data_IF_366339689837
#
_entry.id   IF_366339689837
#
_cell.length_a   1.000
_cell.length_b   1.000
_cell.length_c   1.000
_cell.angle_alpha   90.00
_cell.angle_beta   90.00
_cell.angle_gamma   90.00
#
_symmetry.space_group_name_H-M   'P 1'
#
loop_
_entity.id
_entity.type
_entity.pdbx_description
1 polymer ?
#
# COMPACT_ATOMS: atom_id res chain seq x y z
N UNK A 1 -3.58 11.55 -25.39
CA UNK A 1 -2.34 11.52 -24.67
C UNK A 1 -0.90 11.05 -25.20
N UNK A 2 -1.19 10.00 -26.55
CA UNK A 2 -0.07 9.85 -27.35
C UNK A 2 0.69 10.38 -27.83
N UNK A 3 0.34 11.51 -29.02
CA UNK A 3 0.45 12.89 -28.72
C UNK A 3 1.09 13.60 -28.39
N UNK A 4 0.67 13.68 -26.86
CA UNK A 4 1.67 14.64 -26.01
C UNK A 4 2.65 14.32 -25.59
N UNK A 5 2.54 12.63 -25.11
CA UNK A 5 3.92 11.81 -24.58
C UNK A 5 4.87 11.91 -25.96
N UNK A 6 4.55 11.25 -26.80
CA UNK A 6 5.56 11.59 -28.34
C UNK A 6 5.87 13.01 -28.51
N UNK A 7 5.42 14.29 -28.05
CA UNK A 7 6.00 15.67 -27.47
C UNK A 7 7.07 15.52 -26.73
N UNK A 8 6.74 15.20 -25.74
CA UNK A 8 7.09 15.57 -24.34
C UNK A 8 8.51 14.20 -24.70
N UNK A 9 8.16 13.44 -25.32
CA UNK A 9 10.09 12.51 -25.54
C UNK A 9 10.99 12.78 -25.99
N UNK A 10 9.98 14.15 -27.21
CA UNK A 10 11.44 14.65 -27.88
C UNK A 10 11.99 16.02 -27.50
N UNK A 11 11.23 16.65 -26.78
CA UNK A 11 11.73 17.83 -25.99
C UNK A 11 13.25 17.63 -25.32
N UNK A 12 13.91 18.55 -25.19
CA UNK A 12 15.48 18.70 -24.85
C UNK A 12 14.96 18.35 -23.15
N UNK A 13 15.96 17.88 -22.49
CA UNK A 13 16.03 18.35 -20.92
C UNK A 13 15.79 20.10 -20.45
N UNK A 14 16.63 20.92 -21.35
CA UNK A 14 16.94 22.14 -21.03
C UNK A 14 15.27 22.70 -21.07
N UNK A 15 14.67 22.53 -22.64
CA UNK A 15 13.32 23.16 -22.63
C UNK A 15 12.00 22.51 -21.88
N UNK A 16 12.49 21.50 -21.03
CA UNK A 16 11.48 20.91 -20.21
C UNK A 16 12.01 21.58 -18.98
N UNK A 17 13.03 21.99 -18.21
CA UNK A 17 13.80 22.81 -16.92
C UNK A 17 12.89 24.38 -17.15
N UNK A 18 12.84 24.84 -18.49
CA UNK A 18 11.99 25.99 -18.48
C UNK A 18 10.47 26.00 -18.65
N UNK A 19 10.06 25.23 -19.38
CA UNK A 19 8.42 24.86 -19.36
C UNK A 19 7.82 24.36 -18.24
N UNK A 20 8.34 23.56 -17.02
CA UNK A 20 8.33 22.97 -16.08
C UNK A 20 6.86 23.47 -15.23
N UNK A 21 6.58 24.26 -15.28
CA UNK A 21 5.51 25.72 -14.71
C UNK A 21 3.93 25.19 -15.51
N UNK A 22 4.16 25.40 -16.80
CA UNK A 22 3.56 25.21 -18.15
C UNK A 22 2.88 23.54 -18.05
N UNK A 23 3.90 22.56 -17.83
CA UNK A 23 3.72 21.97 -17.96
C UNK A 23 2.51 21.09 -16.84
N UNK A 24 3.17 21.74 -15.93
CA UNK A 24 2.60 21.31 -14.18
C UNK A 24 1.74 21.83 -14.42
N UNK A 25 1.31 22.87 -14.76
CA UNK A 25 -0.45 23.31 -14.98
C UNK A 25 -1.00 22.88 -15.65
N UNK A 26 -0.84 22.62 -16.97
CA UNK A 26 -1.62 21.97 -17.76
C UNK A 26 -1.77 20.12 -17.27
N UNK A 27 -0.83 19.62 -16.73
CA UNK A 27 -1.19 18.18 -16.15
C UNK A 27 -1.84 18.22 -14.69
N UNK A 28 -2.13 19.35 -13.73
CA UNK A 28 -2.69 19.44 -12.65
C UNK A 28 -4.62 19.42 -13.41
N UNK A 29 -4.55 20.42 -14.39
CA UNK A 29 -5.97 20.69 -15.04
C UNK A 29 -6.60 18.71 -15.68
N UNK A 30 -5.68 17.66 -16.07
CA UNK A 30 -5.89 16.62 -16.78
C UNK A 30 -5.57 15.74 -15.28
N UNK A 31 -5.03 16.06 -14.27
CA UNK A 31 -5.40 15.05 -13.27
C UNK A 31 -6.83 15.16 -12.45
N UNK A 32 -7.62 16.42 -12.93
CA UNK A 32 -8.80 16.58 -12.13
C UNK A 32 -9.90 16.00 -12.89
N UNK A 33 -9.71 14.78 -14.16
CA UNK A 33 -10.38 14.25 -14.66
C UNK A 33 -11.29 13.57 -14.16
N UNK A 34 -10.87 12.17 -12.99
CA UNK A 34 -11.72 11.35 -12.44
C UNK A 34 -12.18 12.47 -11.06
N UNK A 35 -12.34 13.57 -11.22
CA UNK A 35 -12.95 14.16 -10.16
C UNK A 35 -14.42 14.80 -11.11
N UNK A 36 -13.71 15.47 -12.31
CA UNK A 36 -14.65 15.97 -13.50
C UNK A 36 -15.72 15.01 -13.61
N UNK A 37 -15.55 13.66 -14.20
CA UNK A 37 -16.09 12.45 -14.61
C UNK A 37 -16.99 11.87 -13.39
N UNK A 38 -16.10 11.69 -12.55
CA UNK A 38 -16.85 10.52 -10.98
C UNK A 38 -17.58 11.05 -10.47
N UNK A 39 -17.58 12.64 -10.32
CA UNK A 39 -18.53 13.29 -9.58
C UNK A 39 -19.86 13.71 -10.06
N UNK A 40 -20.19 13.49 -11.23
CA UNK A 40 -21.42 13.38 -12.38
C UNK A 40 -21.84 12.29 -11.97
N UNK A 41 -21.45 10.99 -11.81
CA UNK A 41 -22.09 9.66 -11.65
C UNK A 41 -22.28 9.01 -10.27
N UNK A 42 -23.06 9.99 -9.36
CA UNK A 42 -23.23 9.10 -8.13
C UNK A 42 -24.68 8.48 -8.40
N UNK A 43 -25.02 8.20 -9.93
CA UNK A 43 -26.06 6.77 -9.70
C UNK A 43 -25.61 5.31 -9.95
N UNK A 44 -25.90 4.33 -9.42
CA UNK A 44 -25.39 3.47 -8.55
C UNK A 44 -25.17 1.94 -9.26
N UNK A 45 -25.52 1.97 -10.98
CA UNK A 45 -25.67 0.78 -12.15
C UNK A 45 -24.70 0.26 -12.62
N UNK A 46 -23.61 1.21 -13.10
CA UNK A 46 -21.77 1.72 -13.82
C UNK A 46 -20.92 1.78 -13.58
N UNK A 47 -20.82 1.75 -12.49
CA UNK A 47 -19.53 2.20 -11.35
C UNK A 47 -18.59 1.66 -11.66
N UNK A 48 -18.60 0.12 -11.88
CA UNK A 48 -17.20 -0.58 -12.36
C UNK A 48 -16.66 -0.10 -14.07
N UNK A 49 -17.79 -0.04 -14.97
CA UNK A 49 -17.21 0.18 -15.95
C UNK A 49 -16.96 1.65 -16.10
N UNK A 50 -17.03 2.81 -15.70
CA UNK A 50 -17.13 4.01 -15.53
C UNK A 50 -15.68 4.43 -14.79
N UNK A 51 -15.31 3.86 -13.52
CA UNK A 51 -14.05 3.53 -13.12
C UNK A 51 -12.63 2.73 -13.85
N UNK A 52 -12.96 1.70 -14.52
CA UNK A 52 -12.25 1.31 -15.04
C UNK A 52 -12.02 1.75 -16.14
N UNK A 53 -13.24 2.87 -17.21
CA UNK A 53 -12.59 3.45 -18.12
C UNK A 53 -11.40 4.92 -17.60
N UNK A 54 -12.19 5.59 -16.54
CA UNK A 54 -11.46 6.67 -15.95
C UNK A 54 -9.93 6.04 -15.63
N UNK A 55 -9.88 4.84 -14.82
CA UNK A 55 -8.75 4.19 -14.86
C UNK A 55 -7.89 4.45 -15.69
N UNK A 56 -8.15 3.89 -16.83
CA UNK A 56 -7.75 3.52 -18.28
C UNK A 56 -6.68 5.13 -19.04
N UNK A 57 -7.82 6.24 -18.18
CA UNK A 57 -7.80 7.52 -19.13
C UNK A 57 -6.62 7.83 -18.12
N UNK A 58 -6.44 7.68 -17.21
CA UNK A 58 -5.47 8.48 -15.83
C UNK A 58 -4.32 7.62 -16.17
N UNK A 59 -3.98 6.16 -16.28
CA UNK A 59 -2.82 5.88 -16.91
C UNK A 59 -2.24 6.14 -18.16
N UNK A 60 -3.21 6.76 -19.20
CA UNK A 60 -2.84 7.57 -20.28
C UNK A 60 -2.15 8.70 -19.75
N UNK A 61 -2.90 9.52 -19.12
CA UNK A 61 -2.04 10.68 -18.32
C UNK A 61 -0.96 10.72 -17.76
N UNK A 62 -0.92 10.22 -16.76
CA UNK A 62 0.42 9.42 -16.13
C UNK A 62 1.33 9.59 -16.77
N UNK A 63 1.59 8.00 -17.43
CA UNK A 63 2.44 7.85 -18.51
C UNK A 63 3.07 9.36 -19.42
N UNK A 64 2.01 9.88 -19.84
CA UNK A 64 2.67 11.15 -20.24
C UNK A 64 3.18 12.28 -19.30
N UNK A 65 3.13 12.42 -18.34
CA UNK A 65 3.56 13.44 -17.18
C UNK A 65 4.48 12.58 -16.90
N UNK A 66 5.18 11.40 -17.20
CA UNK A 66 5.96 11.08 -16.54
C UNK A 66 7.12 11.29 -17.62
N UNK A 67 6.44 11.39 -18.70
CA UNK A 67 7.80 11.60 -19.88
C UNK A 67 8.70 13.47 -19.72
N UNK A 68 8.26 14.32 -19.55
CA UNK A 68 8.91 15.17 -19.60
C UNK A 68 9.45 15.14 -17.68
N UNK A 69 9.00 14.69 -16.79
CA UNK A 69 9.22 14.42 -15.40
C UNK A 69 10.59 13.79 -15.15
N UNK A 70 10.55 12.29 -16.26
CA UNK A 70 12.22 11.97 -15.91
C UNK A 70 13.15 12.82 -16.73
N UNK A 71 12.91 13.48 -17.17
CA UNK A 71 14.14 14.95 -17.82
C UNK A 71 14.34 15.40 -16.70
N UNK A 72 13.52 15.79 -15.09
CA UNK A 72 14.24 16.79 -14.64
C UNK A 72 15.21 15.81 -13.17
N UNK A 73 15.74 16.74 -12.88
CA UNK A 73 16.35 16.31 -11.53
C UNK A 73 15.76 16.17 -10.27
N UNK A 74 15.77 15.23 -8.99
CA UNK A 74 15.04 15.19 -7.78
C UNK A 74 14.92 16.73 -7.41
N UNK A 75 15.38 17.76 -7.53
CA UNK A 75 15.32 19.58 -7.11
C UNK A 75 14.44 19.88 -8.17
N UNK A 76 14.61 19.53 -9.25
CA UNK A 76 13.44 19.92 -10.62
C UNK A 76 12.13 19.66 -10.29
N UNK A 77 12.15 18.25 -9.98
CA UNK A 77 10.63 17.75 -9.65
C UNK A 77 10.13 18.30 -8.10
N UNK A 78 10.89 18.38 -7.30
CA UNK A 78 10.16 18.24 -6.15
C UNK A 78 8.94 19.28 -5.81
N UNK A 79 9.51 20.35 -6.28
CA UNK A 79 8.35 21.39 -6.23
C UNK A 79 7.50 21.30 -7.01
N UNK A 80 7.19 20.31 -8.35
CA UNK A 80 6.15 19.87 -8.74
C UNK A 80 5.20 18.92 -7.96
N UNK A 81 6.20 17.95 -7.49
CA UNK A 81 5.73 17.09 -6.31
C UNK A 81 4.70 17.79 -5.30
N UNK A 82 5.47 18.67 -4.68
CA UNK A 82 4.71 19.24 -3.27
C UNK A 82 3.33 20.08 -3.79
N UNK A 83 3.15 20.34 -4.92
CA UNK A 83 2.24 21.41 -5.15
C UNK A 83 1.21 20.22 -5.94
N UNK A 84 1.58 19.34 -7.18
CA UNK A 84 0.56 18.19 -7.09
C UNK A 84 0.03 17.54 -5.74
N UNK A 85 1.06 16.77 -4.38
CA UNK A 85 0.76 16.52 -3.26
C UNK A 85 -0.45 17.52 -2.24
N UNK A 86 -0.23 19.02 -2.99
CA UNK A 86 -0.98 19.70 -1.80
C UNK A 86 -2.75 20.40 -2.60
N UNK A 87 -2.39 20.30 -3.81
CA UNK A 87 -3.69 19.78 -4.92
C UNK A 87 -4.60 18.83 -4.42
N UNK A 88 -4.19 17.64 -4.26
CA UNK A 88 -4.85 16.64 -3.92
C UNK A 88 -4.90 16.48 -2.38
N UNK A 89 -4.61 16.83 -1.45
CA UNK A 89 -5.17 17.22 0.00
C UNK A 89 -5.85 18.39 0.59
N UNK A 90 -5.25 19.67 -0.66
CA UNK A 90 -6.18 20.61 0.07
C UNK A 90 -7.86 20.72 -0.40
N UNK A 91 -8.57 19.99 -0.24
CA UNK A 91 -9.95 19.60 -1.00
C UNK A 91 -11.41 20.19 -0.34
N UNK A 92 -10.54 21.61 0.23
CA UNK A 92 -11.47 22.23 0.81
C UNK A 92 -11.16 24.10 0.97
N UNK A 93 -10.41 24.28 -0.03
CA UNK A 93 -9.73 25.76 0.12
C UNK A 93 -8.86 26.41 -1.37
N UNK A 94 -9.84 27.47 -1.85
CA UNK A 94 -9.71 28.59 -2.99
C UNK A 94 -9.88 28.21 -4.07
N UNK A 95 -9.95 26.78 -4.75
CA UNK A 95 -10.24 26.40 -6.42
C UNK A 95 -11.75 25.69 -6.63
N UNK A 96 -12.58 25.23 -5.51
CA UNK A 96 -13.26 24.44 -5.44
C UNK A 96 -14.85 25.23 -4.89
N UNK A 97 -15.64 25.01 -6.06
CA UNK A 97 -17.35 25.37 -5.17
C UNK A 97 -17.58 24.82 -3.73
N UNK A 98 -17.99 26.03 -2.63
CA UNK A 98 -18.00 25.46 -1.43
C UNK A 98 -18.85 24.43 -1.45
N UNK A 99 -19.97 24.13 -2.37
CA UNK A 99 -21.00 22.89 -1.84
C UNK A 99 -19.89 21.88 -2.56
N UNK A 100 -18.97 21.33 -3.55
CA UNK A 100 -18.20 20.56 -4.15
C UNK A 100 -17.50 19.62 -3.18
N UNK A 101 -17.84 18.88 -2.92
CA UNK A 101 -17.12 17.40 -2.36
C UNK A 101 -17.16 16.49 -2.94
N UNK A 102 -16.27 16.59 -3.71
CA UNK A 102 -15.26 15.93 -4.42
C UNK A 102 -14.02 15.70 -4.94
N UNK A 103 -13.46 16.63 -3.83
CA UNK A 103 -12.04 16.72 -3.91
C UNK A 103 -11.16 15.86 -3.23
N UNK A 104 -12.05 14.39 -2.57
CA UNK A 104 -11.35 12.93 -2.51
C UNK A 104 -11.28 12.43 -3.47
N UNK A 105 -11.61 12.51 -4.66
CA UNK A 105 -11.34 11.56 -5.89
C UNK A 105 -10.43 12.58 -6.50
N UNK A 106 -9.83 13.39 -6.26
CA UNK A 106 -8.04 14.20 -6.59
C UNK A 106 -6.90 13.39 -5.74
N UNK A 107 -7.07 13.09 -4.08
CA UNK A 107 -6.41 12.17 -3.80
C UNK A 107 -6.34 10.81 -4.45
N UNK A 108 -7.23 10.12 -4.91
CA UNK A 108 -6.96 8.80 -5.61
C UNK A 108 -6.59 9.11 -7.12
N UNK A 109 -6.26 9.66 -7.80
CA UNK A 109 -5.72 10.08 -8.68
C UNK A 109 -4.34 10.43 -8.02
N UNK A 110 -3.84 11.27 -6.97
CA UNK A 110 -2.58 11.60 -6.47
C UNK A 110 -1.94 9.95 -6.05
N UNK A 111 -2.86 9.25 -5.26
CA UNK A 111 -2.17 8.69 -5.21
C UNK A 111 -1.67 7.43 -6.11
N UNK A 112 -2.41 7.31 -7.23
CA UNK A 112 -2.27 6.60 -8.24
C UNK A 112 -1.02 6.98 -8.98
N UNK A 113 -0.86 8.45 -9.50
CA UNK A 113 0.15 8.88 -9.30
C UNK A 113 1.61 8.50 -9.18
N UNK A 114 1.63 8.87 -7.47
CA UNK A 114 2.68 8.22 -6.39
C UNK A 114 3.06 6.86 -6.69
N UNK A 115 1.89 5.97 -7.00
CA UNK A 115 2.08 4.74 -7.28
C UNK A 115 3.39 4.54 -8.56
N UNK A 116 3.00 4.89 -9.82
CA UNK A 116 3.88 5.00 -10.97
C UNK A 116 4.84 5.78 -10.47
N UNK A 117 5.28 6.82 -10.12
CA UNK A 117 6.39 7.53 -9.64
C UNK A 117 7.30 6.87 -8.76
N UNK A 118 6.75 5.89 -7.78
CA UNK A 118 7.48 5.18 -6.77
C UNK A 118 8.21 4.07 -7.71
N UNK A 119 7.53 3.31 -8.78
CA UNK A 119 7.80 2.40 -9.52
C UNK A 119 9.24 3.00 -10.86
N UNK A 120 8.68 4.30 -11.06
CA UNK A 120 9.97 4.78 -12.35
C UNK A 120 11.28 5.50 -11.94
N UNK A 121 11.05 6.38 -10.71
CA UNK A 121 11.73 6.90 -9.91
C UNK A 121 12.92 6.13 -9.01
N UNK A 122 12.19 4.86 -8.47
CA UNK A 122 12.62 3.99 -7.35
C UNK A 122 13.79 4.01 -6.38
N UNK A 123 15.08 4.41 -6.26
CA UNK A 123 15.37 5.14 -5.10
C UNK A 123 15.17 6.14 -4.75
N UNK A 124 14.94 7.03 -5.77
CA UNK A 124 14.93 8.24 -5.84
C UNK A 124 13.61 8.91 -5.62
N UNK A 125 12.58 8.28 -5.08
CA UNK A 125 11.24 8.46 -5.01
C UNK A 125 11.66 8.38 -3.25
N UNK A 126 12.95 8.19 -3.10
CA UNK A 126 12.79 8.06 -0.96
C UNK A 126 12.61 9.02 -0.19
N UNK A 127 12.87 10.56 -0.91
CA UNK A 127 12.34 11.41 0.01
C UNK A 127 10.75 12.25 0.17
N UNK A 128 10.45 11.81 -1.37
CA UNK A 128 9.27 11.83 -1.37
C UNK A 128 7.92 10.76 -1.18
N UNK A 129 8.57 9.72 -0.67
CA UNK A 129 7.68 8.89 -0.10
C UNK A 129 7.95 8.59 1.72
N UNK A 130 9.27 9.39 2.17
CA UNK A 130 8.86 9.81 3.22
C UNK A 130 8.40 11.41 3.84
N UNK A 131 7.84 12.02 2.99
CA UNK A 131 6.84 12.90 3.09
C UNK A 131 5.41 12.16 3.11
N UNK A 132 5.35 11.44 2.54
CA UNK A 132 3.74 10.89 2.25
C UNK A 132 3.38 10.07 2.97
N UNK A 133 4.82 8.96 4.18
CA UNK A 133 4.76 7.93 4.44
C UNK A 133 3.49 8.04 5.87
N UNK A 134 3.49 8.92 6.61
CA UNK A 134 2.54 8.91 7.77
C UNK A 134 1.01 9.08 6.75
N UNK A 135 0.50 9.77 5.85
CA UNK A 135 -0.81 10.25 5.01
C UNK A 135 -1.16 8.41 4.54
N UNK A 136 0.34 7.99 3.94
CA UNK A 136 0.02 6.33 3.31
C UNK A 136 -0.49 5.82 4.34
N UNK A 137 0.39 5.48 5.34
CA UNK A 137 -0.16 4.37 6.86
C UNK A 137 -1.91 4.85 7.28
N UNK A 138 -1.98 6.10 7.32
CA UNK A 138 -3.22 6.56 8.07
C UNK A 138 -4.30 5.91 7.14
N UNK A 139 -4.03 6.02 5.65
CA UNK A 139 -5.19 5.48 4.67
C UNK A 139 -5.63 4.10 5.04
N UNK A 140 -4.24 3.49 4.98
CA UNK A 140 -4.07 1.91 5.09
C UNK A 140 -4.93 1.56 6.35
N UNK A 141 -4.62 2.21 7.63
CA UNK A 141 -4.87 2.13 8.66
C UNK A 141 -6.74 2.42 9.01
N UNK A 142 -7.20 3.80 8.23
CA UNK A 142 -8.49 4.05 8.32
C UNK A 142 -9.32 3.12 6.87
N UNK A 143 -8.50 2.57 6.03
CA UNK A 143 -9.31 1.54 5.25
C UNK A 143 -9.48 0.00 5.19
N UNK A 144 -8.75 -0.63 6.57
CA UNK A 144 -9.31 -1.57 7.45
C UNK A 144 -10.33 -1.72 7.73
N UNK A 145 -11.27 -2.35 7.41
CA UNK A 145 -13.12 -2.97 7.97
C UNK A 145 -12.92 -3.85 8.91
N UNK A 146 -12.59 -3.52 10.00
CA UNK A 146 -13.37 -4.66 11.18
C UNK A 146 -14.33 -5.45 12.09
N UNK A 147 -14.25 -5.74 12.28
CA UNK A 147 -15.92 -6.14 12.61
C UNK A 147 -16.08 -5.68 14.04
N UNK A 148 -16.96 -5.13 14.61
CA UNK A 148 -16.70 -4.86 16.16
C UNK A 148 -16.98 -5.57 17.06
N UNK A 149 -16.73 -7.20 16.55
CA UNK A 149 -16.23 -8.49 17.03
C UNK A 149 -14.71 -8.04 17.42
N UNK A 150 -14.01 -8.06 16.70
CA UNK A 150 -12.39 -7.74 16.36
C UNK A 150 -12.25 -6.55 17.53
N UNK A 151 -12.99 -5.49 16.98
CA UNK A 151 -12.69 -3.97 17.76
C UNK A 151 -12.67 -4.66 19.04
N UNK A 152 -13.82 -4.81 20.00
CA UNK A 152 -13.61 -4.86 21.12
C UNK A 152 -12.31 -6.36 21.88
N UNK A 153 -12.12 -7.66 20.76
CA UNK A 153 -11.24 -8.01 21.59
C UNK A 153 -9.56 -7.35 21.96
N UNK A 154 -9.86 -6.51 20.06
CA UNK A 154 -8.66 -5.19 20.63
C UNK A 154 -8.25 -4.41 21.77
N UNK A 155 -9.65 -3.80 22.61
CA UNK A 155 -9.16 -3.15 23.26
C UNK A 155 -9.72 -3.72 24.65
N UNK A 156 -10.12 -4.52 25.07
CA UNK A 156 -9.51 -5.80 25.81
C UNK A 156 -7.76 -5.54 25.93
N UNK A 157 -7.48 -6.06 24.89
CA UNK A 157 -5.77 -6.30 24.72
C UNK A 157 -5.06 -4.88 24.90
N UNK A 158 -5.68 -3.67 24.67
CA UNK A 158 -4.47 -2.46 24.46
C UNK A 158 -4.58 -1.46 25.89
N UNK A 159 -5.25 -2.75 27.03
CA UNK A 159 -5.66 -1.68 28.27
C UNK A 159 -4.16 -1.78 29.27
N UNK A 160 -3.18 -1.30 28.28
CA UNK A 160 -1.94 -0.43 28.88
C UNK A 160 -0.92 -0.97 28.05
N UNK A 161 -0.51 0.02 26.65
CA UNK A 161 0.30 0.60 26.16
C UNK A 161 -0.06 1.71 25.75
N UNK A 162 0.93 2.80 26.11
CA UNK A 162 1.19 4.30 25.42
C UNK A 162 1.34 4.01 23.84
N UNK A 163 0.43 3.29 23.11
CA UNK A 163 0.45 4.27 21.75
C UNK A 163 0.30 5.32 21.72
N UNK A 164 1.53 5.96 21.24
CA UNK A 164 1.94 7.52 20.91
C UNK A 164 1.14 7.26 19.26
N UNK A 165 -0.21 7.65 19.85
CA UNK A 165 -1.11 7.87 18.53
C UNK A 165 -0.21 9.05 17.82
N UNK A 166 0.34 8.55 16.69
CA UNK A 166 0.43 9.19 15.19
C UNK A 166 -0.56 10.29 15.32
N UNK A 167 -0.91 11.59 15.88
CA UNK A 167 -1.52 12.47 15.54
C UNK A 167 -1.64 12.65 14.22
N UNK A 168 -2.77 11.89 13.89
CA UNK A 168 -3.66 12.13 12.15
C UNK A 168 -4.44 13.05 12.40
N UNK A 169 -3.67 14.04 11.47
CA UNK A 169 -5.23 15.34 11.62
C UNK A 169 -6.27 15.05 11.36
N UNK A 170 -7.06 15.10 12.67
CA UNK A 170 -8.43 15.12 13.20
C UNK A 170 -9.46 15.10 11.39
N UNK A 171 -9.12 16.60 10.53
CA UNK A 171 -9.38 16.68 9.18
C UNK A 171 -8.55 15.67 8.17
N UNK A 172 -7.75 15.67 7.93
CA UNK A 172 -7.53 14.29 7.28
C UNK A 172 -8.05 13.18 7.14
N UNK A 173 -8.50 12.79 8.15
CA UNK A 173 -9.38 11.30 8.22
C UNK A 173 -10.10 11.81 8.54
N UNK A 174 -11.26 12.88 8.46
CA UNK A 174 -12.65 12.75 7.83
C UNK A 174 -12.43 13.03 6.92
N UNK A 175 -11.55 13.72 6.24
CA UNK A 175 -11.46 13.60 4.51
C UNK A 175 -11.59 12.42 3.90
N UNK A 176 -10.19 11.36 3.96
CA UNK A 176 -10.62 10.10 3.68
C UNK A 176 -11.49 9.50 4.04
N UNK A 177 -12.41 9.73 5.21
CA UNK A 177 -13.75 8.89 5.54
C UNK A 177 -14.93 9.96 4.65
N UNK A 178 -14.90 10.56 3.95
CA UNK A 178 -15.70 11.10 2.98
C UNK A 178 -15.72 10.13 1.53
N UNK A 179 -14.20 9.73 1.47
CA UNK A 179 -14.16 8.89 -0.34
C UNK A 179 -15.21 8.38 0.04
N UNK A 180 -15.98 8.15 -1.40
CA UNK A 180 -16.63 7.28 -1.91
C UNK A 180 -16.12 5.85 -1.94
N UNK A 181 -17.45 5.22 -1.83
CA UNK A 181 -16.69 3.56 -1.20
C UNK A 181 -16.57 2.59 -2.11
N UNK A 182 -17.04 3.11 -3.66
CA UNK A 182 -16.43 2.45 -4.76
C UNK A 182 -14.82 2.84 -4.60
N UNK A 183 -14.04 3.87 -4.60
CA UNK A 183 -12.94 4.83 -4.69
C UNK A 183 -11.89 3.93 -3.90
N UNK A 184 -12.40 3.90 -2.74
CA UNK A 184 -11.54 3.25 -1.21
C UNK A 184 -10.49 2.39 -1.97
N UNK A 185 -11.17 1.08 -2.36
CA UNK A 185 -10.05 0.45 -3.67
C UNK A 185 -9.67 0.42 -4.12
N UNK A 186 -9.55 1.11 -5.19
CA UNK A 186 -8.66 1.88 -5.68
C UNK A 186 -7.46 2.49 -5.27
N UNK A 187 -7.93 3.50 -4.10
CA UNK A 187 -6.69 3.89 -3.32
C UNK A 187 -6.23 2.94 -2.40
N UNK A 188 -7.04 2.04 -1.67
CA UNK A 188 -6.20 1.49 -1.33
C UNK A 188 -5.33 0.56 -2.36
N UNK A 189 -5.22 -0.03 -2.97
CA UNK A 189 -4.42 -1.17 -4.09
C UNK A 189 -3.07 -0.33 -4.51
N UNK A 190 -3.48 1.54 -4.70
CA UNK A 190 -2.20 2.42 -5.42
C UNK A 190 -1.30 2.83 -4.47
N UNK A 191 -2.20 2.86 -2.69
CA UNK A 191 -1.19 3.26 -1.65
C UNK A 191 -0.47 2.00 -1.27
N UNK A 192 -1.22 0.76 -1.39
CA UNK A 192 -0.30 -0.83 -0.97
C UNK A 192 0.81 -0.66 -1.85
N UNK A 193 0.35 -0.36 -3.53
CA UNK A 193 1.97 -0.25 -4.49
C UNK A 193 2.72 0.42 -4.17
N UNK A 194 2.29 1.64 -3.79
CA UNK A 194 3.31 2.80 -3.30
C UNK A 194 4.48 2.52 -2.30
N UNK A 195 3.36 1.44 -1.27
CA UNK A 195 3.93 0.94 -0.12
C UNK A 195 5.46 0.02 -0.37
N UNK A 196 4.64 -1.03 -0.97
CA UNK A 196 5.53 -2.22 -1.73
C UNK A 196 6.62 -1.66 -2.34
N UNK A 197 6.27 -0.63 -3.50
CA UNK A 197 7.56 0.20 -4.35
C UNK A 197 9.07 0.43 -3.55
N UNK A 198 8.27 1.16 -2.34
CA UNK A 198 9.02 1.94 -1.38
C UNK A 198 9.75 0.80 -0.63
N UNK A 199 9.03 -0.37 -0.01
CA UNK A 199 10.13 -1.73 0.52
C UNK A 199 10.82 -2.08 -0.22
N UNK A 200 10.50 -2.21 -1.32
CA UNK A 200 11.36 -2.98 -2.74
C UNK A 200 12.49 -2.02 -3.16
N UNK A 201 12.46 -1.10 -3.43
CA UNK A 201 13.06 0.12 -4.01
C UNK A 201 14.26 1.05 -2.88
N UNK A 202 13.57 1.78 -2.13
CA UNK A 202 14.49 2.36 -1.15
C UNK A 202 15.38 2.11 -0.66
N UNK A 203 16.70 2.47 -0.33
CA UNK A 203 17.68 1.92 0.73
C UNK A 203 16.81 1.57 2.12
N UNK A 204 16.85 -0.37 2.54
CA UNK A 204 15.65 -0.67 3.36
C UNK A 204 16.45 -0.17 4.95
N UNK A 205 18.03 -0.21 4.94
CA UNK A 205 18.37 1.15 6.81
C UNK A 205 17.91 2.15 6.64
N UNK A 206 17.83 3.04 5.94
CA UNK A 206 16.97 4.49 5.59
C UNK A 206 15.79 4.45 5.93
N UNK A 207 15.04 3.91 5.03
CA UNK A 207 13.99 3.57 4.70
C UNK A 207 12.83 2.99 6.06
N UNK A 208 13.26 1.73 6.55
CA UNK A 208 12.68 1.28 7.53
C UNK A 208 13.25 1.07 8.78
N UNK A 209 13.26 2.53 8.99
CA UNK A 209 13.09 3.22 10.55
C UNK A 209 12.37 2.32 12.02
N UNK A 210 12.40 2.47 13.23
CA UNK A 210 11.90 2.10 13.96
C UNK A 210 10.37 2.62 14.36
N UNK A 211 11.03 3.87 13.63
CA UNK A 211 9.08 4.38 13.97
C UNK A 211 8.32 4.11 12.92
N UNK A 212 8.98 4.17 11.77
CA UNK A 212 7.69 3.77 10.37
C UNK A 212 7.89 2.40 10.49
N UNK A 213 8.37 1.45 11.15
CA UNK A 213 7.65 0.05 11.22
C UNK A 213 6.69 -0.21 12.51
N UNK A 214 6.60 0.84 13.69
CA UNK A 214 5.71 1.03 15.06
C UNK A 214 4.66 1.43 14.05
N UNK A 215 4.98 2.14 13.12
CA UNK A 215 3.43 2.94 12.30
C UNK A 215 2.60 2.25 11.56
N UNK A 216 3.47 1.21 10.80
CA UNK A 216 3.20 0.28 9.36
C UNK A 216 2.64 -0.59 9.66
N UNK A 217 3.30 -1.50 10.57
CA UNK A 217 3.25 -2.92 10.88
C UNK A 217 1.71 -3.40 10.77
N UNK A 218 1.20 -2.97 12.05
CA UNK A 218 -0.40 -3.60 12.47
C UNK A 218 -0.76 -3.10 11.33
N UNK A 219 -1.10 -1.68 10.85
CA UNK A 219 -2.30 -1.47 9.96
C UNK A 219 -2.25 -2.30 8.47
N UNK A 220 -1.19 -2.58 8.15
CA UNK A 220 -0.44 -3.38 7.22
C UNK A 220 -0.57 -4.75 7.33
N UNK A 221 -0.53 -5.67 8.20
CA UNK A 221 -1.28 -6.92 8.82
C UNK A 221 -2.25 -6.91 9.03
N UNK A 222 -3.38 -6.06 9.16
CA UNK A 222 -4.86 -5.48 9.46
C UNK A 222 -5.42 -6.06 8.00
N UNK A 223 -4.72 -5.33 7.16
CA UNK A 223 -5.51 -5.29 5.70
C UNK A 223 -6.14 -6.60 5.65
N UNK A 224 -5.04 -8.07 6.07
CA UNK A 224 -5.75 -9.49 5.89
C UNK A 224 -7.34 -9.71 6.16
N UNK A 225 -7.57 -8.93 7.39
CA UNK A 225 -8.98 -9.07 7.82
C UNK A 225 -9.88 -7.89 7.07
N UNK A 226 -9.38 -7.33 5.96
CA UNK A 226 -9.96 -6.36 5.27
C UNK A 226 -11.63 -6.97 4.46
N UNK A 227 -12.68 -6.51 4.93
CA UNK A 227 -13.97 -7.27 4.12
C UNK A 227 -14.31 -6.60 3.27
N UNK A 228 -13.76 -5.44 2.82
CA UNK A 228 -13.87 -4.67 1.69
C UNK A 228 -12.93 -5.07 0.28
N UNK A 229 -12.24 -6.07 0.48
CA UNK A 229 -11.04 -7.00 -0.33
C UNK A 229 -11.94 -8.04 -0.99
N UNK A 230 -13.28 -7.68 -2.00
CA UNK A 230 -14.01 -8.02 -2.76
C UNK A 230 -13.42 -7.94 -4.19
N UNK A 231 -12.18 -8.36 -4.41
CA UNK A 231 -11.13 -8.08 -6.24
C UNK A 231 -9.92 -9.11 -5.32
N UNK A 232 -9.96 -10.07 -5.94
CA UNK A 232 -8.77 -10.81 -5.42
C UNK A 232 -7.43 -10.14 -5.95
N UNK A 233 -7.69 -9.37 -6.67
CA UNK A 233 -5.95 -8.21 -6.86
C UNK A 233 -5.98 -7.50 -5.78
N UNK A 234 -7.07 -6.78 -5.09
CA UNK A 234 -6.63 -5.89 -4.15
C UNK A 234 -5.66 -7.03 -2.93
N UNK A 235 -6.38 -8.16 -2.58
CA UNK A 235 -5.62 -9.41 -2.19
C UNK A 235 -4.12 -9.98 -2.03
N UNK A 236 -3.84 -9.63 -3.59
CA UNK A 236 -2.78 -9.44 -4.30
C UNK A 236 -1.89 -8.56 -3.46
N UNK A 237 -2.13 -7.43 -4.14
CA UNK A 237 -1.45 -6.04 -3.53
C UNK A 237 -1.45 -6.20 -1.74
N UNK A 238 -1.90 -6.83 -1.36
CA UNK A 238 -1.83 -6.37 0.54
C UNK A 238 -1.01 -7.76 0.85
N UNK A 239 -0.99 -8.40 0.57
CA UNK A 239 0.11 -9.74 0.18
C UNK A 239 1.80 -9.85 -0.04
N UNK A 240 1.97 -8.86 -1.17
CA UNK A 240 2.97 -8.20 -2.16
C UNK A 240 3.75 -7.17 -0.75
N UNK A 241 2.62 -5.89 0.30
CA UNK A 241 2.93 -5.12 0.11
C UNK A 241 3.42 -5.52 1.57
N UNK A 242 3.30 -6.64 1.87
CA UNK A 242 3.42 -7.63 3.34
C UNK A 242 4.78 -8.10 3.36
N UNK A 243 5.10 -9.09 2.11
CA UNK A 243 5.99 -9.90 1.91
C UNK A 243 6.94 -8.86 1.52
N UNK A 244 7.31 -8.10 0.63
CA UNK A 244 8.22 -6.85 0.34
C UNK A 244 8.38 -5.86 1.48
N UNK A 245 7.44 -6.08 2.55
CA UNK A 245 8.07 -5.73 4.01
C UNK A 245 8.88 -6.29 4.74
N UNK A 246 8.75 -7.62 4.73
CA UNK A 246 9.19 -8.36 5.24
C UNK A 246 11.27 -8.58 4.70
N UNK A 247 11.33 -8.53 3.77
CA UNK A 247 12.19 -8.78 2.82
C UNK A 247 12.89 -7.48 3.29
N UNK A 248 12.52 -6.25 3.05
CA UNK A 248 13.23 -5.09 3.42
C UNK A 248 13.80 -4.61 5.21
N UNK A 249 13.09 -5.32 5.75
CA UNK A 249 13.18 -6.00 7.15
C UNK A 249 14.56 -6.99 7.34
N UNK A 250 14.53 -8.19 6.23
CA UNK A 250 15.76 -8.47 6.29
C UNK A 250 16.93 -8.04 5.74
N UNK A 251 17.02 -7.40 4.56
CA UNK A 251 17.90 -6.80 4.21
C UNK A 251 18.80 -5.46 4.64
N UNK A 252 17.65 -5.12 6.03
CA UNK A 252 17.97 -4.03 7.21
C UNK A 252 18.48 -4.58 8.45
N UNK A 253 18.39 -5.86 8.08
CA UNK A 253 18.84 -6.67 9.23
C UNK A 253 18.33 -6.77 10.73
N UNK A 254 16.89 -6.20 10.52
CA UNK A 254 15.85 -5.76 11.60
C UNK A 254 15.58 -7.28 11.94
N UNK A 255 16.25 -8.05 12.57
CA UNK A 255 15.28 -9.60 12.99
C UNK A 255 14.64 -9.39 13.72
N UNK A 256 14.38 -8.55 14.82
CA UNK A 256 12.95 -8.75 15.88
C UNK A 256 11.99 -8.27 15.17
N UNK A 257 12.22 -7.01 14.39
CA UNK A 257 10.80 -6.90 13.60
C UNK A 257 10.16 -7.19 12.51
N UNK A 258 10.94 -8.86 11.47
CA UNK A 258 10.75 -9.82 11.00
C UNK A 258 9.94 -10.36 11.69
N UNK A 259 10.75 -11.06 13.03
CA UNK A 259 9.98 -11.90 13.90
C UNK A 259 8.58 -11.61 13.91
N UNK A 260 8.65 -10.13 14.68
CA UNK A 260 7.21 -9.32 15.20
C UNK A 260 6.07 -9.37 13.90
N UNK A 261 6.70 -9.20 12.66
CA UNK A 261 5.74 -9.11 11.59
C UNK A 261 4.65 -10.25 11.75
N UNK A 262 5.92 -11.46 11.58
CA UNK A 262 5.59 -12.57 11.23
C UNK A 262 4.05 -13.35 12.08
N UNK A 263 4.90 -12.75 13.98
CA UNK A 263 4.03 -13.01 14.48
C UNK A 263 2.45 -12.26 14.46
N UNK A 264 2.45 -11.00 14.36
CA UNK A 264 1.35 -10.59 13.47
C UNK A 264 0.37 -10.88 12.56
N UNK A 265 1.07 -11.88 11.37
CA UNK A 265 0.75 -12.64 10.36
C UNK A 265 0.05 -13.95 10.85
N UNK A 266 0.96 -14.41 11.96
CA UNK A 266 0.49 -15.93 12.13
C UNK A 266 -0.95 -15.60 13.22
N UNK A 267 -1.10 -14.70 13.98
CA UNK A 267 -2.29 -14.01 14.80
C UNK A 267 -3.64 -13.88 13.75
N UNK A 268 -3.32 -14.09 12.91
CA UNK A 268 -4.07 -13.87 11.87
C UNK A 268 -4.42 -15.21 11.27
N UNK A 269 -3.72 -16.08 11.61
CA UNK A 269 -4.03 -17.20 10.97
C UNK A 269 -5.20 -18.31 11.95
N UNK A 270 -5.59 -17.98 13.34
CA UNK A 270 -6.23 -18.33 14.37
C UNK A 270 -7.62 -17.33 13.99
N UNK A 271 -7.45 -16.37 12.99
CA UNK A 271 -9.42 -16.04 13.12
C UNK A 271 -10.20 -17.03 13.08
N UNK A 272 -11.41 -16.70 13.45
CA UNK A 272 -12.52 -17.19 13.40
C UNK A 272 -12.90 -17.38 11.92
N UNK A 273 -12.91 -16.77 11.44
CA UNK A 273 -13.13 -16.87 9.29
C UNK A 273 -12.00 -17.52 8.84
N UNK A 274 -12.12 -18.32 8.15
CA UNK A 274 -11.37 -19.51 7.43
C UNK A 274 -10.89 -18.56 6.27
N UNK A 275 -11.81 -18.08 5.70
CA UNK A 275 -10.81 -17.45 4.46
C UNK A 275 -9.56 -16.33 4.86
N UNK A 276 -10.11 -16.00 6.05
CA UNK A 276 -8.74 -15.02 6.43
C UNK A 276 -7.59 -15.60 7.16
N UNK A 277 -7.77 -17.35 7.49
CA UNK A 277 -7.02 -18.05 8.42
C UNK A 277 -6.49 -18.60 7.04
N UNK A 278 -6.32 -18.81 5.81
CA UNK A 278 -6.09 -19.03 4.67
C UNK A 278 -5.19 -18.39 4.10
N UNK A 279 -5.55 -16.83 4.10
CA UNK A 279 -5.17 -15.55 3.66
C UNK A 279 -4.08 -15.28 4.37
N UNK A 280 -3.48 -15.30 5.25
CA UNK A 280 -2.93 -15.25 6.71
C UNK A 280 -1.75 -16.35 6.58
N UNK A 281 -1.81 -18.13 6.00
CA UNK A 281 -1.24 -18.70 5.99
C UNK A 281 -0.64 -18.71 4.27
N UNK A 282 -0.92 -18.00 3.34
CA UNK A 282 -0.67 -18.50 2.40
C UNK A 282 0.14 -17.36 2.52
N UNK A 283 -0.22 -15.82 3.31
CA UNK A 283 0.82 -14.77 3.07
C UNK A 283 2.23 -14.81 3.84
N UNK A 284 2.41 -15.61 4.99
CA UNK A 284 3.15 -16.33 5.46
C UNK A 284 3.84 -17.34 4.68
N UNK A 285 3.54 -17.95 4.05
CA UNK A 285 4.25 -18.74 2.97
C UNK A 285 4.81 -17.88 2.07
N UNK A 286 4.24 -16.89 1.59
CA UNK A 286 5.36 -16.04 0.57
C UNK A 286 6.31 -15.38 1.03
N UNK A 287 6.08 -14.91 2.54
CA UNK A 287 7.07 -14.44 3.45
C UNK A 287 8.21 -15.22 3.24
N UNK A 288 7.88 -16.46 3.79
CA UNK A 288 9.10 -17.57 4.22
C UNK A 288 9.83 -17.73 2.60
N UNK A 289 9.10 -17.92 1.55
CA UNK A 289 9.50 -17.74 -0.37
C UNK A 289 10.12 -16.86 -0.74
N UNK A 290 9.90 -15.45 -0.25
CA UNK A 290 10.74 -14.70 -0.49
C UNK A 290 12.06 -14.06 0.81
N UNK A 291 12.12 -14.65 1.62
CA UNK A 291 13.15 -14.49 2.23
C UNK A 291 14.34 -15.39 2.25
N UNK A 292 15.27 -15.31 2.52
CA UNK A 292 16.49 -15.86 2.02
C UNK A 292 16.87 -16.94 3.33
N UNK A 293 17.59 -18.10 3.40
CA UNK A 293 18.03 -18.90 4.31
C UNK A 293 18.00 -18.48 5.74
N UNK A 294 18.78 -17.16 5.68
CA UNK A 294 19.32 -17.02 6.80
C UNK A 294 17.95 -16.01 7.86
N UNK A 295 17.15 -15.30 7.03
CA UNK A 295 15.81 -15.07 7.47
C UNK A 295 14.71 -16.00 7.91
N UNK A 296 14.60 -17.23 6.90
CA UNK A 296 13.76 -18.21 7.37
C UNK A 296 14.58 -18.64 8.97
N UNK A 297 15.78 -18.93 9.12
CA UNK A 297 15.93 -19.45 10.10
C UNK A 297 15.82 -18.62 11.05
N UNK A 298 15.72 -17.47 11.31
CA UNK A 298 15.42 -16.49 12.56
C UNK A 298 14.27 -17.10 12.92
N UNK A 299 12.92 -17.14 12.23
CA UNK A 299 11.66 -17.23 12.49
C UNK A 299 11.42 -19.09 12.99
N UNK A 300 12.27 -19.69 12.83
CA UNK A 300 11.67 -20.98 12.43
C UNK A 300 11.20 -21.65 13.81
N UNK A 301 11.43 -21.32 15.06
CA UNK A 301 11.16 -21.06 16.68
C UNK A 301 9.53 -20.57 16.77
N UNK A 302 9.63 -19.61 16.17
CA UNK A 302 8.46 -19.32 16.24
C UNK A 302 7.01 -19.33 15.40
N UNK A 303 7.69 -19.80 14.11
CA UNK A 303 6.38 -20.07 13.03
C UNK A 303 6.03 -22.05 13.41
N UNK A 304 7.14 -22.45 13.85
CA UNK A 304 6.77 -23.95 13.73
C UNK A 304 5.73 -24.48 14.52
N UNK A 305 5.62 -24.18 16.00
CA UNK A 305 4.28 -24.13 16.66
C UNK A 305 3.14 -24.12 16.29
N UNK A 306 2.97 -22.96 15.56
CA UNK A 306 2.00 -22.34 14.29
C UNK A 306 1.57 -23.45 13.63
N UNK A 307 2.88 -23.25 12.86
CA UNK A 307 2.34 -24.55 11.64
C UNK A 307 1.68 -26.06 11.72
N UNK A 308 2.40 -26.47 13.16
CA UNK A 308 1.91 -27.62 13.66
C UNK A 308 0.40 -27.92 13.89
N UNK A 309 -0.10 -26.86 14.70
CA UNK A 309 -1.32 -26.13 15.10
C UNK A 309 -2.50 -26.37 13.50
N UNK A 310 -1.94 -25.37 12.66
CA UNK A 310 -2.61 -25.13 11.44
C UNK A 310 -2.44 -26.89 10.54
N UNK A 311 -1.82 -27.70 11.11
CA UNK A 311 -1.93 -29.01 10.02
C UNK A 311 -2.92 -29.68 10.54
N UNK A 312 -3.56 -29.28 11.90
CA UNK A 312 -4.53 -29.75 12.22
C UNK A 312 -6.28 -29.03 12.48
N UNK A 313 -5.73 -28.00 11.58
CA UNK A 313 -6.83 -27.13 11.39
C UNK A 313 -8.34 -27.75 10.28
N UNK A 314 -9.31 -27.64 10.65
CA UNK A 314 -10.82 -28.26 10.57
C UNK A 314 -11.09 -28.12 9.34
N UNK A 315 -10.26 -27.15 8.45
CA UNK A 315 -10.72 -26.85 6.69
C UNK A 315 -9.87 -27.04 6.33
N UNK A 316 -9.99 -28.29 5.62
CA UNK A 316 -8.86 -29.29 4.61
C UNK A 316 -8.09 -28.20 3.69
N UNK A 317 -8.48 -26.98 3.33
CA UNK A 317 -8.30 -25.96 2.57
C UNK A 317 -6.44 -25.55 3.27
N UNK A 318 -7.37 -25.01 4.64
CA UNK A 318 -6.06 -24.64 5.39
C UNK A 318 -5.06 -25.51 5.79
N UNK A 319 -5.43 -26.80 6.47
CA UNK A 319 -4.61 -27.88 6.49
C UNK A 319 -3.64 -28.08 5.37
N UNK A 320 -4.21 -28.71 3.81
CA UNK A 320 -3.41 -28.37 3.11
C UNK A 320 -2.39 -27.07 2.88
N UNK A 321 -2.86 -25.92 2.99
CA UNK A 321 -1.88 -24.66 2.87
C UNK A 321 -0.77 -24.77 4.38
N UNK A 322 -0.98 -24.92 5.33
CA UNK A 322 -0.17 -25.04 6.24
C UNK A 322 0.84 -26.25 5.74
N UNK A 323 0.31 -27.66 5.10
CA UNK A 323 1.16 -28.57 4.95
C UNK A 323 2.30 -27.96 3.47
N UNK A 324 1.78 -27.18 2.84
CA UNK A 324 2.72 -26.44 1.98
C UNK A 324 3.46 -25.53 2.55
N UNK A 325 3.24 -25.04 3.70
CA UNK A 325 4.08 -23.48 4.25
C UNK A 325 5.36 -24.92 4.82
N UNK A 326 4.94 -25.78 5.59
CA UNK A 326 6.19 -26.76 5.96
C UNK A 326 7.08 -27.49 4.76
N UNK A 327 6.67 -27.47 3.89
CA UNK A 327 7.40 -27.79 2.39
C UNK A 327 7.98 -26.55 1.92
N UNK A 328 7.60 -25.58 2.27
CA UNK A 328 8.39 -24.41 1.66
C UNK A 328 9.36 -24.03 2.85
N UNK A 329 9.01 -24.39 4.06
CA UNK A 329 10.21 -23.93 5.29
C UNK A 329 11.21 -24.78 5.36
N UNK A 330 11.08 -26.30 4.51
CA UNK A 330 12.44 -27.24 4.75
C UNK A 330 13.21 -27.33 3.16
N UNK A 331 12.09 -26.34 2.24
CA UNK A 331 12.93 -26.21 0.68
C UNK A 331 13.89 -25.30 1.08
N UNK A 332 13.25 -24.00 1.95
CA UNK A 332 14.64 -22.67 2.15
C UNK A 332 15.31 -23.08 3.24
N UNK A 333 14.82 -23.70 4.21
CA UNK A 333 16.16 -23.81 4.88
C UNK A 333 16.81 -25.35 4.47
N UNK A 334 16.77 -26.32 3.81
CA UNK A 334 17.39 -27.17 3.48
C UNK A 334 17.46 -28.85 4.57
N UNK A 335 16.54 -28.74 4.92
CA UNK A 335 16.83 -29.61 6.39
C UNK A 335 14.93 -30.06 6.79
N UNK A 336 14.88 -31.06 6.87
CA UNK A 336 13.78 -31.91 7.62
C UNK A 336 13.10 -31.29 8.99
N UNK A 337 12.13 -30.72 8.59
CA UNK A 337 11.50 -29.70 10.22
C UNK A 337 10.45 -30.74 10.80
N UNK A 338 10.15 -31.77 9.92
CA UNK A 338 8.59 -32.79 10.77
C UNK A 338 10.03 -33.41 12.04
N UNK A 339 10.58 -33.47 12.16
CA UNK A 339 11.55 -33.89 13.26
C UNK A 339 11.38 -33.37 14.65
N UNK A 340 10.90 -32.11 14.13
CA UNK A 340 10.44 -30.72 15.66
C UNK A 340 9.21 -30.55 15.94
N UNK A 341 8.32 -31.27 15.32
CA UNK A 341 7.02 -31.50 15.36
C UNK A 341 6.51 -32.46 15.90
#
# INVERSE_FOLDING_TARGET
MSIVEAHFTVIDRKAVGVLVREVESMFIEFFDYRRLFVKDYRKPKEYATVDLNVSRTEDSIVKAFLAPIMKLSAEGFAPVFYKLHRWAIRGKGDDLPPDDKSAELRLVTFLRLAEQLSHRLKELFEPFASHLFTELVTIVRKFVNLTPETIQDREQKSGQDDTKTFESDSDFVAFIAGMPKSQKPIALKAVLGTLKSCFTFCPPVSFVTNERFEAVVEPLVDQLENRNLNEDEVRDFVMAAIVHFGVALEHASKETMLKKLSELVMLKARHTSAEIRLLAVRCQKQIVLALGREGMISLLVELLPSVAELMEDADEEIEKEAHALLITMEDVTGEKLQKYM
#
